data_IF_209338524314
#
_entry.id   IF_209338524314
#
_cell.length_a   1.000
_cell.length_b   1.000
_cell.length_c   1.000
_cell.angle_alpha   90.00
_cell.angle_beta   90.00
_cell.angle_gamma   90.00
#
_symmetry.space_group_name_H-M   'P 1'
#
loop_
_entity.id
_entity.type
_entity.pdbx_description
1 polymer ?
#
# COMPACT_ATOMS: atom_id res chain seq x y z
N UNK A 1 49.51 7.74 33.23
CA UNK A 1 48.79 7.67 31.99
C UNK A 1 47.61 6.96 31.62
N UNK A 2 47.32 5.73 32.91
CA UNK A 2 45.83 5.43 32.67
C UNK A 2 44.83 6.24 32.81
N UNK A 3 44.56 7.46 33.07
CA UNK A 3 43.63 7.97 33.69
C UNK A 3 42.89 8.43 32.78
N UNK A 4 43.69 9.47 31.61
CA UNK A 4 43.70 9.33 30.21
C UNK A 4 42.85 9.20 29.75
N UNK A 5 43.59 7.69 29.17
CA UNK A 5 43.33 6.70 28.29
C UNK A 5 41.36 6.32 28.99
N UNK A 6 41.63 6.14 30.16
CA UNK A 6 39.65 5.73 30.44
C UNK A 6 38.92 7.07 30.59
N UNK A 7 39.28 8.33 30.25
CA UNK A 7 38.62 9.37 29.81
C UNK A 7 38.66 9.02 28.12
N UNK A 8 38.99 9.09 27.54
CA UNK A 8 38.91 9.12 26.05
C UNK A 8 37.54 7.89 25.62
N UNK A 9 37.74 6.80 26.22
CA UNK A 9 37.30 5.74 26.22
C UNK A 9 35.79 6.08 27.00
N UNK A 10 35.76 6.80 27.95
CA UNK A 10 34.39 7.06 28.79
C UNK A 10 33.55 8.07 27.99
N UNK A 11 34.31 9.21 27.23
CA UNK A 11 33.94 9.95 26.37
C UNK A 11 33.54 9.26 24.82
N UNK A 12 34.55 8.54 24.78
CA UNK A 12 34.03 7.90 22.87
C UNK A 12 32.19 6.27 23.16
N UNK A 13 32.40 6.20 24.27
CA UNK A 13 31.16 5.27 24.47
C UNK A 13 30.16 6.38 24.97
N UNK A 14 30.36 7.40 25.44
CA UNK A 14 29.24 8.72 25.86
C UNK A 14 28.93 9.17 24.32
N UNK A 15 29.70 9.45 23.28
CA UNK A 15 29.72 9.83 21.65
C UNK A 15 28.33 8.73 21.17
N UNK A 16 28.84 7.66 21.21
CA UNK A 16 28.08 6.82 20.73
C UNK A 16 27.04 6.43 21.25
N UNK A 17 26.69 6.29 22.30
CA UNK A 17 25.09 6.24 22.95
C UNK A 17 24.16 8.02 22.26
N UNK A 18 24.81 8.69 22.50
CA UNK A 18 24.53 9.92 22.42
C UNK A 18 23.57 9.80 20.46
N UNK A 19 24.95 9.06 20.38
CA UNK A 19 24.52 9.27 18.34
C UNK A 19 23.54 7.98 18.61
N UNK A 20 23.70 6.58 18.63
CA UNK A 20 22.53 6.13 19.03
C UNK A 20 21.30 6.55 19.24
N UNK A 21 21.04 7.10 20.56
CA UNK A 21 19.94 7.45 21.06
C UNK A 21 19.10 8.80 20.15
N UNK A 22 20.05 9.57 19.19
CA UNK A 22 19.14 10.45 18.18
C UNK A 22 18.89 9.93 17.02
N UNK A 23 20.09 8.61 16.71
CA UNK A 23 18.88 8.05 15.47
C UNK A 23 18.05 7.13 15.65
N UNK A 24 17.49 6.80 17.17
CA UNK A 24 16.43 5.70 17.41
C UNK A 24 15.49 6.88 17.81
N UNK A 25 15.35 7.97 18.05
CA UNK A 25 14.48 8.99 18.29
C UNK A 25 14.08 9.23 16.56
N UNK A 26 14.65 9.57 15.35
CA UNK A 26 14.49 9.81 14.84
C UNK A 26 13.98 8.61 13.81
N UNK A 27 14.31 7.89 13.99
CA UNK A 27 13.76 6.71 13.73
C UNK A 27 11.90 6.87 13.77
N UNK A 28 11.70 6.50 14.89
CA UNK A 28 10.25 6.55 15.65
C UNK A 28 9.61 7.65 15.18
N UNK A 29 10.12 8.72 15.08
CA UNK A 29 9.66 9.94 14.65
C UNK A 29 8.89 9.79 13.18
N UNK A 30 9.87 8.84 12.22
CA UNK A 30 9.65 8.64 11.27
C UNK A 30 9.04 7.97 10.96
N UNK A 31 8.38 6.40 11.38
CA UNK A 31 7.64 5.57 12.17
C UNK A 31 6.17 5.98 11.90
N UNK A 32 6.09 6.88 13.17
CA UNK A 32 5.39 7.68 13.49
C UNK A 32 4.39 7.92 12.27
N UNK A 33 4.99 8.82 11.38
CA UNK A 33 4.54 9.46 10.42
C UNK A 33 4.34 8.67 9.04
N UNK A 34 5.09 7.31 9.14
CA UNK A 34 4.98 6.50 7.66
C UNK A 34 3.28 6.18 7.57
N UNK A 35 2.95 5.67 6.65
CA UNK A 35 1.98 5.62 6.25
C UNK A 35 2.08 3.72 5.70
N UNK A 36 1.50 2.71 5.15
CA UNK A 36 1.81 1.01 5.38
C UNK A 36 0.50 1.19 4.29
N UNK A 37 0.58 1.36 2.91
CA UNK A 37 -0.52 0.56 2.04
C UNK A 37 -0.15 -0.66 1.71
N UNK A 38 -1.15 -1.22 1.67
CA UNK A 38 -1.18 -2.76 0.98
C UNK A 38 -2.65 -2.92 0.21
N UNK A 39 -2.25 -3.86 -0.56
CA UNK A 39 -3.48 -4.15 -1.50
C UNK A 39 -3.52 -5.82 -1.40
N UNK A 40 -4.99 -6.55 -1.39
CA UNK A 40 -5.36 -7.42 -1.36
C UNK A 40 -6.74 -7.98 -1.65
N UNK A 41 -6.43 -9.12 -2.15
CA UNK A 41 -7.93 -9.56 -3.14
C UNK A 41 -9.17 -10.30 -1.58
N UNK A 42 -9.99 -9.26 -1.73
CA UNK A 42 -11.22 -10.00 -0.60
C UNK A 42 -12.43 -10.54 -1.43
N UNK A 43 -12.55 -12.17 -1.44
CA UNK A 43 -13.16 -12.73 -1.87
C UNK A 43 -14.49 -12.22 -1.28
N UNK A 44 -16.24 -11.81 -2.16
CA UNK A 44 -17.62 -11.69 -1.21
C UNK A 44 -18.50 -12.58 -1.43
N UNK A 45 -19.11 -12.73 0.21
CA UNK A 45 -20.06 -13.85 -0.04
C UNK A 45 -21.04 -14.12 -1.13
N UNK A 46 -21.54 -12.81 -1.22
CA UNK A 46 -23.00 -12.43 -2.20
C UNK A 46 -22.04 -11.83 -3.59
N UNK A 47 -22.40 -12.19 -4.76
CA UNK A 47 -21.45 -11.47 -5.54
C UNK A 47 -22.35 -9.89 -5.63
N UNK A 48 -21.22 -8.87 -6.13
CA UNK A 48 -21.22 -7.78 -6.08
C UNK A 48 -22.03 -7.41 -7.27
N UNK A 49 -23.36 -6.82 -7.70
CA UNK A 49 -23.81 -6.35 -8.65
C UNK A 49 -23.67 -4.74 -9.02
N UNK A 50 -22.56 -4.86 -9.84
CA UNK A 50 -22.43 -3.16 -10.01
C UNK A 50 -23.16 -2.83 -11.27
N UNK A 51 -23.42 -1.48 -11.57
CA UNK A 51 -23.57 -0.90 -12.89
C UNK A 51 -22.94 -0.31 -13.47
N UNK A 52 -22.32 -0.33 -14.84
CA UNK A 52 -21.51 0.31 -15.21
C UNK A 52 -21.83 1.31 -15.96
N UNK A 53 -21.05 2.77 -16.11
CA UNK A 53 -21.32 3.57 -17.15
C UNK A 53 -22.02 3.44 -18.23
N UNK A 54 -22.03 2.41 -18.72
CA UNK A 54 -22.72 1.50 -20.13
C UNK A 54 -24.33 1.55 -20.05
N UNK A 55 -24.35 1.07 -18.55
CA UNK A 55 -25.23 1.02 -18.12
C UNK A 55 -25.78 -0.77 -18.21
N UNK A 56 -24.51 -1.84 -18.51
CA UNK A 56 -24.75 -3.09 -18.44
C UNK A 56 -24.35 -3.13 -16.90
N UNK A 57 -24.89 -4.43 -16.22
CA UNK A 57 -24.94 -4.84 -15.01
C UNK A 57 -24.02 -6.10 -14.98
N UNK A 58 -22.68 -6.30 -13.82
CA UNK A 58 -22.36 -6.81 -13.99
C UNK A 58 -21.76 -7.34 -12.51
N UNK A 59 -21.33 -8.45 -12.82
CA UNK A 59 -21.22 -9.24 -10.80
C UNK A 59 -19.73 -9.64 -10.83
N UNK A 60 -19.31 -8.87 -9.66
CA UNK A 60 -18.17 -9.01 -9.28
C UNK A 60 -18.00 -9.62 -8.08
N UNK A 61 -17.40 -11.26 -8.55
CA UNK A 61 -17.01 -12.25 -7.17
C UNK A 61 -15.87 -11.50 -5.73
N UNK A 62 -14.93 -10.64 -6.27
CA UNK A 62 -13.82 -10.18 -5.45
C UNK A 62 -14.12 -8.74 -5.37
N UNK A 63 -13.34 -8.30 -4.17
CA UNK A 63 -13.27 -7.15 -4.34
C UNK A 63 -11.26 -7.11 -4.18
N UNK A 64 -10.76 -5.72 -4.78
CA UNK A 64 -9.43 -5.31 -4.46
C UNK A 64 -9.58 -4.05 -3.81
N UNK A 65 -9.07 -4.51 -2.29
CA UNK A 65 -9.22 -3.66 -0.70
C UNK A 65 -7.64 -2.94 -1.23
N UNK A 66 -7.53 -1.96 -0.91
CA UNK A 66 -6.81 -0.89 -0.83
C UNK A 66 -6.70 -0.73 0.88
N UNK A 67 -5.34 -0.99 1.61
CA UNK A 67 -5.48 -0.70 3.17
C UNK A 67 -4.29 0.08 3.73
N UNK A 68 -4.44 0.83 4.39
CA UNK A 68 -3.50 1.48 4.85
C UNK A 68 -3.63 1.35 6.41
N UNK A 69 -2.53 0.31 7.18
CA UNK A 69 -2.17 -0.32 7.70
C UNK A 69 -1.29 0.59 8.72
N UNK A 70 -0.78 1.35 8.05
CA UNK A 70 0.23 2.55 8.92
C UNK A 70 -0.04 3.68 10.15
N UNK A 71 0.49 3.87 10.57
CA UNK A 71 -0.10 4.85 12.19
C UNK A 71 -0.49 6.36 11.31
N UNK A 72 0.08 6.69 10.32
CA UNK A 72 -0.33 7.84 9.36
C UNK A 72 -1.13 7.58 8.33
N UNK A 73 -1.78 8.54 8.03
CA UNK A 73 -2.72 8.68 6.98
C UNK A 73 -2.24 8.85 5.40
N UNK A 74 -2.52 8.20 4.57
CA UNK A 74 -1.79 8.11 3.19
C UNK A 74 -2.75 8.82 2.26
N UNK A 75 -2.04 9.97 1.83
CA UNK A 75 -2.41 11.09 0.14
C UNK A 75 -2.13 10.41 -0.88
N UNK A 76 -2.54 11.03 -1.80
CA UNK A 76 -2.65 11.03 -3.59
C UNK A 76 -2.48 9.02 -3.91
N UNK A 77 -3.28 8.52 -3.22
CA UNK A 77 -2.96 7.12 -3.13
C UNK A 77 -3.20 7.22 -5.33
N UNK A 78 -2.64 5.84 -5.79
CA UNK A 78 -3.06 5.50 -7.10
C UNK A 78 -2.64 4.20 -7.03
N UNK A 79 -2.81 3.95 -8.01
CA UNK A 79 -2.87 2.28 -8.69
C UNK A 79 -2.93 1.88 -9.73
N UNK A 80 -1.84 1.12 -9.86
CA UNK A 80 -1.32 1.13 -11.22
C UNK A 80 -1.67 -0.68 -11.32
N UNK A 81 -2.16 -1.25 -12.07
CA UNK A 81 -2.69 -2.50 -12.26
C UNK A 81 -2.29 -3.59 -13.55
N UNK A 82 -1.52 -4.43 -13.33
CA UNK A 82 -0.88 -5.47 -14.61
C UNK A 82 -1.38 -6.97 -14.51
N UNK A 83 -1.44 -7.72 -15.83
CA UNK A 83 -2.02 -8.94 -15.22
C UNK A 83 -0.37 -9.64 -15.17
N UNK A 84 -0.23 -11.05 -15.25
CA UNK A 84 0.80 -11.76 -14.98
C UNK A 84 2.45 -11.72 -16.14
N UNK A 85 1.74 -11.25 -17.05
CA UNK A 85 2.38 -11.22 -18.30
C UNK A 85 2.72 -9.23 -18.67
N UNK A 86 2.43 -8.55 -17.83
CA UNK A 86 2.50 -7.15 -17.74
C UNK A 86 2.17 -6.26 -18.29
N UNK A 87 0.74 -6.90 -18.88
CA UNK A 87 -0.46 -6.07 -19.69
C UNK A 87 -1.06 -5.25 -18.70
N UNK A 88 -0.92 -3.84 -19.19
CA UNK A 88 -2.15 -3.48 -18.37
C UNK A 88 -3.82 -3.77 -18.31
N UNK A 89 -3.95 -3.21 -17.09
CA UNK A 89 -5.47 -4.34 -16.61
C UNK A 89 -6.45 -2.82 -16.08
N UNK A 90 -7.09 -2.22 -17.35
CA UNK A 90 -8.17 -1.67 -16.38
C UNK A 90 -9.08 -2.50 -15.79
N UNK A 91 -10.32 -1.44 -15.16
CA UNK A 91 -11.30 -1.74 -14.36
C UNK A 91 -12.99 -1.06 -14.76
N UNK A 92 -13.59 -2.11 -15.18
CA UNK A 92 -14.61 -0.98 -15.59
C UNK A 92 -15.94 -0.03 -15.06
N UNK A 93 -15.33 -0.34 -13.42
CA UNK A 93 -15.94 0.75 -12.49
C UNK A 93 -15.18 1.85 -11.87
N UNK A 94 -14.19 1.47 -12.73
CA UNK A 94 -13.00 2.70 -12.21
C UNK A 94 -13.57 4.15 -12.86
N UNK A 95 -13.78 5.23 -12.05
CA UNK A 95 -14.31 6.37 -12.73
C UNK A 95 -12.67 7.08 -13.30
N UNK A 96 -13.02 8.14 -14.23
CA UNK A 96 -11.42 9.07 -14.58
C UNK A 96 -11.12 9.60 -13.76
N UNK A 97 -12.29 10.04 -12.64
CA UNK A 97 -12.20 10.81 -11.76
C UNK A 97 -11.56 10.64 -10.24
N UNK A 98 -11.60 8.78 -10.03
CA UNK A 98 -11.82 8.36 -8.64
C UNK A 98 -10.29 8.27 -8.18
N UNK A 99 -9.28 8.08 -8.94
CA UNK A 99 -7.85 8.62 -8.96
C UNK A 99 -6.90 9.70 -9.30
N UNK A 100 -6.35 10.27 -8.27
CA UNK A 100 -5.79 9.47 -7.06
C UNK A 100 -6.59 9.44 -5.68
N UNK A 101 -6.40 8.77 -5.04
CA UNK A 101 -7.54 9.07 -3.88
C UNK A 101 -7.08 9.85 -3.07
N UNK A 102 -7.81 10.96 -2.66
CA UNK A 102 -7.41 12.28 -1.91
C UNK A 102 -6.86 11.63 -0.94
N UNK A 103 -7.61 10.88 -0.17
CA UNK A 103 -7.12 10.43 1.51
C UNK A 103 -7.36 8.83 1.80
N UNK A 104 -6.69 8.12 2.44
CA UNK A 104 -6.91 6.58 3.10
C UNK A 104 -5.59 6.74 4.27
N UNK A 105 -7.19 7.52 5.69
CA UNK A 105 -7.14 6.88 6.93
C UNK A 105 -5.88 6.37 7.61
N UNK A 106 -5.83 6.24 8.90
CA UNK A 106 -4.71 4.78 9.54
C UNK A 106 -6.14 3.81 9.59
N UNK A 107 -5.73 2.69 9.38
CA UNK A 107 -6.53 1.13 9.01
C UNK A 107 -7.71 1.89 8.61
N UNK A 108 -8.00 2.77 7.58
CA UNK A 108 -8.46 2.76 6.70
C UNK A 108 -8.36 1.82 4.93
N UNK A 109 -9.90 1.45 4.44
CA UNK A 109 -10.12 0.52 3.34
C UNK A 109 -10.86 1.38 2.69
N UNK A 110 -10.32 0.74 0.98
CA UNK A 110 -10.83 1.11 -0.04
C UNK A 110 -11.08 -0.02 -0.84
N UNK A 111 -12.55 -0.49 -0.60
CA UNK A 111 -12.68 -1.79 -1.96
C UNK A 111 -13.23 -1.15 -3.32
N UNK A 112 -12.55 -1.98 -4.25
CA UNK A 112 -12.70 -1.62 -5.57
C UNK A 112 -13.23 -2.63 -5.92
N UNK A 113 -14.65 -2.97 -6.67
CA UNK A 113 -14.98 -3.84 -7.48
C UNK A 113 -14.08 -4.48 -8.49
N UNK A 114 -13.67 -6.29 -8.82
CA UNK A 114 -12.66 -6.75 -9.77
C UNK A 114 -13.41 -7.29 -10.66
N UNK A 115 -13.26 -6.13 -11.29
CA UNK A 115 -14.74 -6.20 -12.58
C UNK A 115 -13.18 -5.62 -14.04
N UNK A 116 -12.64 -6.34 -14.90
CA UNK A 116 -11.57 -6.36 -15.54
C UNK A 116 -12.15 -6.07 -16.99
N UNK A 117 -12.26 -4.60 -17.43
CA UNK A 117 -12.92 -4.59 -19.12
C UNK A 117 -12.05 -5.74 -20.33
N UNK A 118 -11.10 -5.89 -19.87
CA UNK A 118 -10.98 -7.23 -21.13
C UNK A 118 -10.95 -9.04 -20.36
N UNK A 119 -11.90 -9.36 -21.49
CA UNK A 119 -12.12 -10.68 -21.86
C UNK A 119 -11.34 -11.78 -21.10
N UNK A 120 -9.99 -11.61 -21.67
CA UNK A 120 -8.62 -12.28 -21.21
C UNK A 120 -8.61 -12.39 -19.58
N UNK A 121 -8.57 -11.43 -18.67
CA UNK A 121 -8.09 -11.03 -17.45
C UNK A 121 -9.61 -12.22 -16.63
N UNK A 122 -10.49 -12.63 -16.66
CA UNK A 122 -11.59 -13.08 -16.07
C UNK A 122 -10.94 -14.29 -15.46
N UNK A 123 -10.40 -15.08 -16.17
CA UNK A 123 -10.27 -16.24 -15.67
C UNK A 123 -8.31 -16.36 -15.21
N UNK A 124 -7.61 -15.29 -15.37
CA UNK A 124 -6.95 -14.78 -14.82
C UNK A 124 -6.27 -14.78 -13.12
N UNK A 125 -5.48 -15.30 -12.63
CA UNK A 125 -5.34 -15.64 -10.90
C UNK A 125 -4.04 -14.74 -10.37
N UNK A 126 -3.40 -14.48 -11.20
CA UNK A 126 -2.33 -13.01 -10.91
C UNK A 126 -2.20 -12.48 -11.32
N UNK A 127 -2.15 -11.29 -10.55
CA UNK A 127 -1.72 -9.97 -11.21
C UNK A 127 -0.78 -9.06 -10.35
N UNK A 128 0.00 -7.85 -10.52
CA UNK A 128 0.38 -7.21 -10.27
C UNK A 128 0.09 -5.62 -10.03
N UNK A 129 -0.25 -5.08 -8.53
CA UNK A 129 -0.76 -3.88 -8.17
C UNK A 129 0.84 -3.06 -7.60
N UNK A 130 0.73 -1.87 -8.25
CA UNK A 130 1.86 -0.78 -8.29
C UNK A 130 0.98 0.21 -7.40
N UNK A 131 1.44 1.03 -6.28
CA UNK A 131 0.79 1.21 -5.26
C UNK A 131 1.76 2.94 -5.44
N UNK A 132 1.23 3.63 -5.33
CA UNK A 132 2.36 5.27 -5.24
C UNK A 132 1.22 5.97 -4.18
N UNK A 133 1.71 6.57 -3.00
CA UNK A 133 0.78 7.61 -2.46
C UNK A 133 2.30 8.58 -1.54
N UNK A 134 1.62 9.28 -0.93
CA UNK A 134 2.27 10.12 -0.06
C UNK A 134 2.25 9.85 1.31
N UNK A 135 3.31 10.29 2.51
CA UNK A 135 2.94 10.45 3.82
C UNK A 135 3.78 11.34 4.30
N UNK A 136 4.14 11.37 5.64
CA UNK A 136 4.55 12.38 6.45
C UNK A 136 6.24 11.81 5.98
N UNK A 137 6.78 11.39 5.34
CA UNK A 137 8.02 11.16 4.99
C UNK A 137 8.33 11.51 3.53
N UNK A 138 7.34 11.72 2.78
CA UNK A 138 6.90 11.99 1.66
C UNK A 138 6.25 10.60 0.02
N UNK A 139 6.90 10.79 -0.71
CA UNK A 139 6.44 9.93 -1.77
C UNK A 139 7.00 8.93 -1.60
N UNK A 140 5.94 7.70 -1.69
CA UNK A 140 6.15 5.98 -1.51
C UNK A 140 5.63 5.40 -2.76
N UNK A 141 6.57 3.98 -2.96
CA UNK A 141 5.91 3.53 -3.98
C UNK A 141 6.01 1.54 -3.06
N UNK A 142 4.98 1.06 -3.54
CA UNK A 142 5.26 -0.47 -3.47
C UNK A 142 4.54 -1.28 -4.48
N UNK A 143 5.36 -2.35 -5.13
CA UNK A 143 4.94 -3.30 -5.60
C UNK A 143 4.47 -4.33 -5.43
N UNK A 144 3.20 -5.47 -5.43
CA UNK A 144 2.62 -6.07 -4.97
C UNK A 144 2.32 -7.41 -5.49
N UNK A 145 2.82 -8.32 -5.88
CA UNK A 145 2.24 -9.60 -6.56
C UNK A 145 1.10 -10.48 -5.90
N UNK A 146 -0.19 -10.04 -6.49
CA UNK A 146 -1.60 -10.78 -5.73
C UNK A 146 -1.86 -11.98 -6.41
N UNK A 147 -2.74 -12.33 -6.08
CA UNK A 147 -3.51 -13.91 -6.30
C UNK A 147 -4.62 -13.86 -5.84
N UNK A 148 -5.70 -14.01 -6.44
CA UNK A 148 -7.00 -14.33 -6.81
C UNK A 148 -7.08 -15.83 -5.61
N UNK A 149 -7.79 -15.57 -4.54
CA UNK A 149 -7.88 -16.64 -3.75
C UNK A 149 -7.08 -16.55 -2.63
N UNK A 150 -6.18 -16.19 -2.41
CA UNK A 150 -5.05 -16.24 -1.68
C UNK A 150 -4.94 -14.86 -0.60
N UNK A 151 -5.68 -15.40 0.25
CA UNK A 151 -5.58 -14.13 1.28
C UNK A 151 -4.46 -14.25 1.95
N UNK A 152 -3.21 -13.60 1.92
CA UNK A 152 -2.12 -13.02 2.61
C UNK A 152 -2.36 -11.54 3.14
N UNK A 153 -2.98 -12.44 4.77
CA UNK A 153 -3.08 -10.74 6.19
C UNK A 153 -1.71 -11.23 6.88
#
# INVERSE_FOLDING_TARGET
>A
MNAWLGTVIALAALALSAATAYQQHRSRGRESRAAEVTAYFHRTAEFARVKLPDGTIREAGYHLVIWNRGPAPATAVRIELAAAEGDPVELADLGPDEFPLPRIDRDGRYPLPWLPTGADHRGDRRFTVRLHWQDGNGPQERLLPLRKGQTNL
#
